data_IF_958823578540
#
_entry.id   IF_958823578540
#
_cell.length_a   1.000
_cell.length_b   1.000
_cell.length_c   1.000
_cell.angle_alpha   90.00
_cell.angle_beta   90.00
_cell.angle_gamma   90.00
#
_symmetry.space_group_name_H-M   'P 1'
#
loop_
_entity.id
_entity.type
_entity.pdbx_description
1 polymer ?
#
# COMPACT_ATOMS: atom_id res chain seq x y z
N UNK A 1 -27.27 -54.99 18.89
CA UNK A 1 -25.72 -54.63 19.15
C UNK A 1 -25.44 -54.25 17.32
N UNK A 2 -26.35 -54.17 16.83
CA UNK A 2 -26.10 -53.86 15.10
C UNK A 2 -26.58 -52.33 14.61
N UNK A 3 -26.60 -51.36 15.20
CA UNK A 3 -27.32 -50.03 14.70
C UNK A 3 -26.67 -48.50 15.46
N UNK A 4 -24.97 -49.29 16.05
CA UNK A 4 -24.10 -48.57 16.99
C UNK A 4 -22.82 -48.83 15.51
N UNK A 5 -22.85 -49.59 15.01
CA UNK A 5 -20.90 -49.56 14.04
C UNK A 5 -21.81 -48.99 12.93
N UNK A 6 -23.47 -48.16 12.60
CA UNK A 6 -23.50 -48.01 10.99
C UNK A 6 -23.19 -46.57 11.33
N UNK A 7 -23.03 -45.42 12.51
CA UNK A 7 -22.97 -44.41 13.35
C UNK A 7 -21.59 -43.93 13.25
N UNK A 8 -20.87 -44.79 13.61
CA UNK A 8 -18.94 -44.38 13.66
C UNK A 8 -18.52 -44.22 12.06
N UNK A 9 -18.92 -45.58 11.23
CA UNK A 9 -18.82 -45.01 9.79
C UNK A 9 -18.62 -44.05 9.49
N UNK A 10 -19.91 -43.37 9.54
CA UNK A 10 -20.35 -41.97 8.80
C UNK A 10 -19.99 -40.83 9.52
N UNK A 11 -19.81 -40.60 10.94
CA UNK A 11 -18.52 -39.72 11.73
C UNK A 11 -17.06 -39.52 11.23
N UNK A 12 -16.74 -41.09 11.50
CA UNK A 12 -15.66 -41.07 10.73
C UNK A 12 -15.40 -40.50 9.04
N UNK A 13 -16.11 -40.42 8.25
CA UNK A 13 -16.08 -40.45 6.81
C UNK A 13 -16.59 -38.16 6.68
N UNK A 14 -17.32 -38.00 7.80
CA UNK A 14 -17.81 -36.69 7.90
C UNK A 14 -16.43 -35.75 7.92
N UNK A 15 -16.06 -36.01 9.35
CA UNK A 15 -14.52 -35.82 10.00
C UNK A 15 -13.66 -35.78 9.15
N UNK A 16 -13.30 -36.89 8.15
CA UNK A 16 -12.41 -36.93 7.32
C UNK A 16 -12.77 -36.32 6.21
N UNK A 17 -14.02 -35.86 5.89
CA UNK A 17 -14.13 -34.97 4.69
C UNK A 17 -13.38 -33.75 5.07
N UNK A 18 -13.87 -33.21 6.69
CA UNK A 18 -13.97 -31.88 6.67
C UNK A 18 -12.07 -31.52 7.16
N UNK A 19 -11.63 -32.66 7.50
CA UNK A 19 -9.76 -32.96 7.52
C UNK A 19 -9.42 -32.43 5.81
N UNK A 20 -9.95 -33.20 5.39
CA UNK A 20 -9.74 -33.23 3.93
C UNK A 20 -10.09 -31.75 2.91
N UNK A 21 -10.91 -31.31 3.34
CA UNK A 21 -11.92 -29.75 2.82
C UNK A 21 -11.01 -28.46 3.33
N UNK A 22 -10.33 -29.07 4.67
CA UNK A 22 -9.66 -27.84 5.60
C UNK A 22 -8.33 -28.07 5.22
N UNK A 23 -7.83 -29.42 4.81
CA UNK A 23 -6.41 -29.42 4.16
C UNK A 23 -6.32 -28.83 2.62
N UNK A 24 -7.11 -29.10 1.79
CA UNK A 24 -7.47 -28.79 0.36
C UNK A 24 -7.71 -27.18 0.12
N UNK A 25 -8.35 -26.46 1.50
CA UNK A 25 -8.46 -24.95 1.82
C UNK A 25 -6.96 -24.21 1.72
N UNK A 26 -6.58 -25.10 2.77
CA UNK A 26 -5.57 -24.85 2.98
C UNK A 26 -3.79 -25.04 2.01
N UNK A 27 -4.20 -26.04 1.40
CA UNK A 27 -3.56 -25.74 0.09
C UNK A 27 -3.59 -25.50 -0.79
N UNK A 28 -4.71 -24.51 -1.26
CA UNK A 28 -4.86 -23.74 -2.17
C UNK A 28 -4.26 -22.34 -1.74
N UNK A 29 -4.69 -22.17 -0.32
CA UNK A 29 -4.05 -20.82 0.57
C UNK A 29 -2.85 -20.78 0.23
N UNK A 30 -1.78 -21.86 0.80
CA UNK A 30 -0.27 -22.16 0.43
C UNK A 30 0.39 -21.51 -1.37
N UNK A 31 -0.87 -22.50 -1.84
CA UNK A 31 0.13 -22.34 -3.09
C UNK A 31 0.04 -20.99 -3.89
N UNK A 32 -1.08 -20.13 -3.49
CA UNK A 32 -1.77 -19.15 -3.94
C UNK A 32 -0.76 -18.15 -3.02
N UNK A 33 -0.18 -18.13 -2.41
CA UNK A 33 1.13 -17.30 -1.05
C UNK A 33 1.89 -17.40 -1.82
N UNK A 34 2.64 -18.84 -2.28
CA UNK A 34 4.07 -19.30 -2.68
C UNK A 34 4.37 -18.43 -4.68
N UNK A 35 2.96 -18.47 -5.30
CA UNK A 35 3.06 -18.11 -5.86
C UNK A 35 3.25 -16.53 -6.12
N UNK A 36 2.54 -16.10 -5.47
CA UNK A 36 2.54 -14.33 -5.01
C UNK A 36 3.97 -13.89 -4.67
N UNK A 37 5.08 -14.95 -4.52
CA UNK A 37 6.52 -14.49 -3.55
C UNK A 37 7.55 -14.28 -4.52
N UNK A 38 7.04 -15.03 -5.58
CA UNK A 38 7.94 -15.44 -6.86
C UNK A 38 8.30 -14.11 -7.71
N UNK A 39 7.30 -13.33 -7.88
CA UNK A 39 7.11 -12.40 -8.60
C UNK A 39 7.75 -10.52 -8.22
N UNK A 40 8.05 -9.82 -9.05
CA UNK A 40 8.89 -8.78 -8.62
C UNK A 40 7.86 -7.95 -8.29
N UNK A 41 8.12 -7.28 -6.75
CA UNK A 41 7.24 -6.08 -6.44
C UNK A 41 6.65 -5.10 -7.49
N UNK A 42 5.36 -4.30 -7.18
CA UNK A 42 5.37 -2.77 -7.96
C UNK A 42 5.52 -1.56 -6.90
N UNK A 43 5.86 -0.63 -7.50
CA UNK A 43 6.43 0.36 -7.10
C UNK A 43 5.36 0.86 -5.35
N UNK A 44 3.57 0.71 -5.97
CA UNK A 44 2.62 0.61 -4.53
C UNK A 44 2.68 -0.11 -3.94
N UNK A 45 3.02 -1.84 -3.96
CA UNK A 45 3.70 -2.72 -2.94
C UNK A 45 4.68 -2.07 -2.00
N UNK A 46 5.78 -1.35 -3.09
CA UNK A 46 6.93 -1.46 -1.71
C UNK A 46 6.54 -0.02 -1.04
N UNK A 47 5.56 0.21 -1.21
CA UNK A 47 4.85 2.00 -0.82
C UNK A 47 4.26 1.35 0.85
N UNK A 48 3.30 0.03 0.46
CA UNK A 48 2.67 -0.91 1.44
C UNK A 48 3.45 -0.84 2.45
N UNK A 49 4.45 -1.77 1.81
CA UNK A 49 4.99 -2.63 2.51
C UNK A 49 5.99 -2.26 3.30
N UNK A 50 6.18 -0.89 2.94
CA UNK A 50 7.23 0.13 4.41
C UNK A 50 6.64 0.44 5.24
N UNK A 51 5.09 0.45 5.33
CA UNK A 51 4.78 0.04 6.62
C UNK A 51 4.82 -0.94 7.63
N UNK A 52 5.50 -1.85 6.70
CA UNK A 52 5.39 -3.17 7.92
C UNK A 52 6.90 -3.33 8.53
N UNK A 53 7.89 -2.70 7.77
CA UNK A 53 9.21 -2.20 8.18
C UNK A 53 9.54 -1.64 9.56
N UNK A 54 9.70 -2.11 10.42
CA UNK A 54 10.30 -1.78 11.69
C UNK A 54 11.21 -0.34 11.86
N UNK A 55 11.03 0.96 11.71
CA UNK A 55 12.30 2.12 11.79
C UNK A 55 13.51 1.86 12.08
N UNK A 56 13.64 1.02 13.51
CA UNK A 56 14.68 1.02 13.92
C UNK A 56 15.58 0.12 13.39
N UNK A 57 14.88 -1.63 12.59
CA UNK A 57 15.49 -2.21 11.96
C UNK A 57 15.66 -1.93 10.30
N UNK A 58 15.58 -0.70 9.83
CA UNK A 58 15.03 -0.52 8.86
C UNK A 58 16.55 -0.74 7.91
N UNK A 59 17.92 -0.07 8.89
CA UNK A 59 19.23 -0.43 8.02
C UNK A 59 20.00 -1.51 8.17
N UNK A 60 19.45 -2.20 8.74
CA UNK A 60 19.33 -4.10 8.90
C UNK A 60 19.08 -4.97 7.72
N UNK A 61 17.63 -4.39 7.34
CA UNK A 61 16.62 -4.88 6.22
C UNK A 61 17.55 -4.73 4.95
N UNK A 62 17.93 -3.23 4.53
CA UNK A 62 18.52 -2.65 3.74
C UNK A 62 20.13 -3.91 3.30
N UNK A 63 20.53 -3.93 4.40
CA UNK A 63 22.32 -4.37 4.46
C UNK A 63 22.16 -5.75 3.91
N UNK A 64 20.84 -6.66 4.55
CA UNK A 64 20.52 -8.00 4.07
C UNK A 64 19.74 -8.18 2.44
N UNK A 65 19.54 -7.04 2.17
CA UNK A 65 18.74 -6.81 1.20
C UNK A 65 20.24 -6.59 -0.21
N UNK A 66 21.37 -6.44 0.71
CA UNK A 66 22.74 -6.02 -0.70
C UNK A 66 22.83 -4.63 -0.49
N UNK A 67 22.18 -3.74 -0.33
CA UNK A 67 22.35 -2.15 -0.60
C UNK A 67 23.42 -2.13 0.59
N UNK A 68 24.62 -1.23 0.17
CA UNK A 68 25.98 -0.78 0.56
C UNK A 68 25.55 0.59 2.22
N UNK A 69 25.96 0.06 3.04
CA UNK A 69 25.61 1.41 4.09
C UNK A 69 26.09 2.89 3.14
N UNK A 70 26.79 3.23 2.55
CA UNK A 70 26.75 4.40 1.93
C UNK A 70 25.31 5.27 1.07
N UNK A 71 24.97 3.75 0.29
CA UNK A 71 24.16 4.18 -0.46
C UNK A 71 22.55 4.13 0.34
N UNK A 72 22.56 3.49 1.49
CA UNK A 72 21.48 3.57 2.64
C UNK A 72 21.25 5.45 3.30
N UNK A 73 23.17 5.40 3.48
CA UNK A 73 23.35 6.55 4.48
C UNK A 73 22.51 7.66 3.69
N UNK A 74 23.05 7.71 2.17
CA UNK A 74 22.84 9.16 1.57
C UNK A 74 21.10 8.79 1.05
N UNK A 75 20.38 8.09 0.99
CA UNK A 75 18.79 8.23 0.83
C UNK A 75 18.44 8.37 2.30
N UNK A 76 18.54 8.12 2.75
CA UNK A 76 18.33 8.38 4.36
C UNK A 76 18.30 10.09 4.47
N UNK A 77 19.80 10.67 3.84
CA UNK A 77 20.01 11.94 4.00
C UNK A 77 19.51 12.50 3.07
N UNK A 78 18.94 12.45 2.13
CA UNK A 78 17.70 12.80 0.74
C UNK A 78 17.00 13.11 0.87
N UNK A 79 16.17 12.17 2.05
CA UNK A 79 14.98 12.18 2.13
C UNK A 79 14.19 12.42 3.93
N UNK A 80 15.71 13.00 4.77
CA UNK A 80 15.70 13.14 6.19
C UNK A 80 14.14 14.12 6.59
N UNK A 81 13.94 14.60 5.16
CA UNK A 81 12.59 15.89 5.30
C UNK A 81 11.17 15.36 5.41
N UNK A 82 11.69 14.11 4.57
CA UNK A 82 10.01 13.13 4.57
C UNK A 82 9.72 12.16 6.03
N UNK A 83 8.74 11.80 5.49
CA UNK A 83 8.02 10.92 6.60
C UNK A 83 8.78 9.46 6.50
N UNK A 84 9.09 8.63 7.94
CA UNK A 84 10.06 7.55 8.04
C UNK A 84 9.36 6.17 6.66
N UNK A 85 8.47 6.37 6.65
CA UNK A 85 7.88 5.56 5.82
C UNK A 85 8.24 5.88 4.44
N UNK A 86 8.20 7.11 3.84
CA UNK A 86 8.90 7.55 2.52
C UNK A 86 9.95 6.89 2.22
N UNK A 87 11.01 7.37 3.49
CA UNK A 87 12.37 7.07 3.44
C UNK A 87 12.87 5.24 2.62
N UNK A 88 12.05 4.57 3.93
CA UNK A 88 12.09 3.35 3.24
C UNK A 88 11.72 2.62 2.08
N UNK A 89 10.14 3.69 1.53
CA UNK A 89 10.08 3.25 0.43
C UNK A 89 10.88 3.87 -0.87
N UNK A 90 11.57 4.94 -0.68
CA UNK A 90 12.73 5.09 -1.76
C UNK A 90 13.85 4.46 -1.51
N UNK A 91 14.15 3.60 -0.58
CA UNK A 91 15.16 2.58 -0.65
C UNK A 91 15.01 1.19 -0.61
N UNK A 92 13.64 0.63 -0.67
CA UNK A 92 13.40 -0.43 -1.57
C UNK A 92 13.16 -0.06 -3.11
N UNK A 93 12.95 1.39 -3.75
CA UNK A 93 12.72 1.24 -4.75
C UNK A 93 14.23 1.26 -5.35
N UNK A 94 15.04 1.97 -4.97
CA UNK A 94 16.60 2.42 -4.97
C UNK A 94 16.91 0.65 -5.45
N UNK A 95 16.67 -0.15 -3.94
CA UNK A 95 16.93 -1.77 -4.27
C UNK A 95 16.60 -2.64 -5.66
N UNK A 96 15.16 -2.08 -5.67
CA UNK A 96 14.36 -3.17 -6.95
C UNK A 96 15.28 -2.25 -8.95
N UNK A 97 15.62 -0.69 -8.28
CA UNK A 97 16.76 -0.49 -9.76
C UNK A 97 18.07 -0.99 -9.99
N UNK A 98 18.79 -1.40 -8.50
CA UNK A 98 19.97 -2.00 -8.54
C UNK A 98 20.15 -3.12 -8.90
N UNK A 99 18.82 -3.91 -8.41
CA UNK A 99 18.52 -5.72 -8.82
C UNK A 99 17.67 -6.09 -8.82
N UNK A 100 16.81 -5.33 -10.56
CA UNK A 100 16.45 -6.03 -11.23
C UNK A 100 15.61 -7.12 -11.35
N UNK A 101 16.04 -8.53 -10.89
CA UNK A 101 15.57 -9.89 -10.26
C UNK A 101 14.97 -10.43 -9.49
N UNK A 102 14.84 -9.09 -8.52
CA UNK A 102 14.88 -9.21 -6.84
C UNK A 102 12.77 -9.58 -6.58
N UNK A 103 12.51 -10.42 -5.54
CA UNK A 103 11.27 -10.52 -5.96
C UNK A 103 10.41 -10.59 -4.18
N UNK A 104 9.31 -10.58 -3.62
CA UNK A 104 8.92 -10.55 -2.29
C UNK A 104 9.61 -11.50 -1.54
N UNK A 105 10.02 -12.91 -2.25
CA UNK A 105 10.76 -13.70 -1.34
C UNK A 105 12.06 -13.25 -0.94
N UNK A 106 12.75 -12.63 -1.41
CA UNK A 106 14.13 -11.75 -1.00
C UNK A 106 13.58 -10.76 -0.29
N UNK A 107 12.61 -10.09 -0.22
CA UNK A 107 12.20 -9.16 0.90
C UNK A 107 12.09 -10.36 2.34
N UNK A 108 11.40 -10.94 1.94
CA UNK A 108 10.93 -12.05 3.00
C UNK A 108 12.02 -12.95 3.82
N UNK A 109 12.93 -13.48 2.76
CA UNK A 109 13.86 -13.72 3.81
C UNK A 109 14.93 -12.57 4.46
N UNK A 110 15.31 -11.22 3.89
CA UNK A 110 15.95 -10.19 4.36
C UNK A 110 15.19 -9.73 5.84
N UNK A 111 13.41 -9.81 5.62
CA UNK A 111 13.33 -9.11 7.09
C UNK A 111 13.33 -10.59 8.03
N UNK A 112 13.43 -11.93 7.69
CA UNK A 112 13.66 -13.06 8.66
C UNK A 112 15.01 -12.77 9.36
N UNK A 113 15.99 -12.39 8.29
CA UNK A 113 17.45 -11.80 8.94
C UNK A 113 17.73 -10.89 9.72
N UNK A 114 16.58 -9.97 9.44
CA UNK A 114 16.39 -9.00 10.37
C UNK A 114 15.28 -8.70 11.54
N UNK A 115 15.06 -10.17 12.04
CA UNK A 115 13.90 -10.58 12.55
C UNK A 115 13.05 -9.45 13.06
N UNK A 116 12.34 -9.37 11.72
CA UNK A 116 10.92 -9.09 11.54
C UNK A 116 10.21 -9.76 11.07
N UNK A 117 8.69 -9.20 11.77
CA UNK A 117 7.55 -10.83 11.34
C UNK A 117 7.24 -10.27 9.74
N UNK A 118 6.96 -11.37 9.14
CA UNK A 118 6.90 -11.54 7.72
C UNK A 118 5.41 -12.20 7.40
N UNK A 119 4.61 -12.39 8.54
CA UNK A 119 3.03 -13.30 8.70
C UNK A 119 1.65 -12.21 7.48
N UNK A 120 2.35 -11.05 7.13
CA UNK A 120 1.88 -10.51 6.63
C UNK A 120 1.89 -9.71 4.91
N UNK A 121 3.03 -10.83 4.60
CA UNK A 121 3.98 -9.79 3.60
C UNK A 121 2.88 -10.24 1.80
N UNK A 122 2.17 -11.22 2.25
CA UNK A 122 1.41 -11.84 0.84
C UNK A 122 -0.03 -10.68 1.17
N UNK A 123 -0.49 -10.67 2.46
CA UNK A 123 -1.81 -9.46 2.46
C UNK A 123 -1.59 -8.30 2.08
N UNK A 124 -0.29 -7.56 1.63
CA UNK A 124 0.02 -6.61 1.25
C UNK A 124 0.15 -6.20 -0.20
N UNK A 125 -0.49 -7.00 -0.37
CA UNK A 125 -0.78 -7.54 -2.58
C UNK A 125 -1.94 -6.65 -2.52
N UNK A 126 -3.16 -7.32 -1.43
CA UNK A 126 -4.27 -7.37 -1.50
C UNK A 126 -4.70 -5.71 -2.13
N UNK A 127 -5.59 -6.03 -2.77
CA UNK A 127 -6.03 -4.05 -2.97
C UNK A 127 -7.30 -3.71 -2.20
N UNK A 128 -7.33 -3.17 -0.92
CA UNK A 128 -8.69 -3.48 -0.20
C UNK A 128 -9.65 -3.03 -0.50
N UNK A 129 -10.65 -3.59 -1.30
CA UNK A 129 -11.51 -3.76 -2.03
C UNK A 129 -13.07 -3.29 -0.87
N UNK A 130 -12.75 -1.88 -0.87
CA UNK A 130 -13.53 -1.18 0.34
C UNK A 130 -15.27 -1.04 -0.57
N UNK A 131 -16.01 -2.11 0.18
CA UNK A 131 -17.64 -1.61 0.44
C UNK A 131 -17.60 -0.75 -0.10
N UNK A 132 -18.95 -0.67 -1.33
CA UNK A 132 -19.10 0.65 -2.26
C UNK A 132 -20.21 1.89 -1.38
N UNK A 133 -20.24 1.72 -0.64
CA UNK A 133 -21.05 2.56 0.47
C UNK A 133 -20.94 3.98 0.40
N UNK A 134 -19.95 4.76 0.29
CA UNK A 134 -19.56 5.90 0.57
C UNK A 134 -19.98 6.67 -1.25
N UNK A 135 -21.51 6.88 -1.26
CA UNK A 135 -22.00 7.95 -1.99
C UNK A 135 -21.44 9.34 -1.89
N UNK A 136 -21.29 9.58 -3.25
CA UNK A 136 -20.98 11.16 -3.14
C UNK A 136 -19.46 11.14 -3.64
N UNK A 137 -18.39 10.14 -3.51
CA UNK A 137 -16.94 10.33 -3.76
C UNK A 137 -16.92 9.68 -5.80
N UNK A 138 -17.95 9.03 -6.04
CA UNK A 138 -17.23 8.85 -7.70
C UNK A 138 -17.44 9.94 -8.42
N UNK A 139 -17.47 11.02 -8.08
CA UNK A 139 -17.12 12.28 -8.90
C UNK A 139 -15.54 12.40 -9.40
N UNK A 140 -15.11 12.93 -9.95
CA UNK A 140 -14.14 14.02 -10.54
C UNK A 140 -13.75 14.95 -9.33
N UNK A 141 -12.17 14.71 -8.92
CA UNK A 141 -11.55 15.44 -8.32
C UNK A 141 -11.57 16.79 -9.06
N UNK A 142 -12.09 18.17 -8.76
CA UNK A 142 -11.99 19.61 -9.21
C UNK A 142 -10.83 19.77 -8.90
N UNK A 143 -10.12 21.03 -9.71
CA UNK A 143 -8.72 21.84 -8.89
C UNK A 143 -9.06 22.46 -8.46
N UNK A 144 -10.75 23.15 -7.68
CA UNK A 144 -10.84 24.17 -6.85
C UNK A 144 -10.80 23.37 -5.67
N UNK A 145 -11.13 22.12 -5.23
CA UNK A 145 -11.20 21.54 -3.99
C UNK A 145 -10.04 21.08 -3.69
N UNK A 146 -8.91 20.69 -4.43
CA UNK A 146 -7.18 20.71 -4.11
C UNK A 146 -7.49 21.63 -2.64
N UNK A 147 -7.41 22.75 -2.12
CA UNK A 147 -6.97 23.78 -1.31
C UNK A 147 -7.42 22.29 0.44
N UNK A 148 -8.37 21.82 0.03
CA UNK A 148 -8.94 20.95 1.51
C UNK A 148 -8.22 20.07 1.45
N UNK A 149 -7.91 19.38 0.58
CA UNK A 149 -6.68 18.16 0.40
C UNK A 149 -5.53 18.00 0.74
N UNK A 150 -5.02 19.09 0.88
CA UNK A 150 -3.38 19.57 0.78
C UNK A 150 -3.23 19.26 2.36
N UNK A 151 -4.11 20.21 3.33
CA UNK A 151 -4.00 20.10 4.28
C UNK A 151 -3.28 18.77 5.27
N UNK A 152 -3.99 17.55 4.54
CA UNK A 152 -4.48 15.88 5.07
C UNK A 152 -3.07 15.31 4.38
N UNK A 153 -2.56 15.86 3.83
CA UNK A 153 -1.47 15.06 3.31
C UNK A 153 -0.35 14.97 3.45
N UNK A 154 0.24 16.21 4.02
CA UNK A 154 1.52 16.87 4.87
C UNK A 154 2.82 15.94 4.04
N UNK A 155 4.00 15.14 4.98
CA UNK A 155 5.01 15.01 4.19
C UNK A 155 4.70 13.58 3.77
N UNK A 156 3.96 12.89 3.65
CA UNK A 156 3.51 11.58 3.41
C UNK A 156 3.11 11.68 1.79
N UNK A 157 2.95 12.50 1.18
CA UNK A 157 2.81 13.03 -0.36
C UNK A 157 3.37 12.02 -1.47
N UNK A 158 4.91 11.63 -1.05
CA UNK A 158 5.84 10.70 -2.27
C UNK A 158 4.69 9.22 -2.00
N UNK A 159 4.36 8.71 -1.38
CA UNK A 159 4.25 7.63 -0.91
C UNK A 159 2.08 7.48 -1.64
N UNK A 160 1.66 8.85 -1.18
CA UNK A 160 0.22 8.67 -1.86
C UNK A 160 -0.03 9.12 -3.39
N UNK A 161 1.28 9.69 -3.91
CA UNK A 161 1.46 10.02 -5.73
C UNK A 161 1.91 8.56 -5.91
N UNK A 162 2.41 7.81 -5.30
CA UNK A 162 3.03 6.65 -5.83
C UNK A 162 1.79 5.79 -6.11
N UNK A 163 1.11 5.35 -4.91
CA UNK A 163 -0.38 5.11 -4.56
C UNK A 163 -0.55 4.92 -5.69
N UNK A 164 -1.19 6.46 -5.88
CA UNK A 164 -2.12 6.86 -7.57
C UNK A 164 -1.38 6.44 -8.70
N UNK A 165 -0.57 6.29 -8.65
CA UNK A 165 -0.04 5.59 -10.05
C UNK A 165 1.16 6.41 -10.60
N UNK A 166 1.45 7.88 -9.79
CA UNK A 166 2.27 8.62 -10.47
C UNK A 166 3.82 8.00 -10.55
N UNK A 167 4.67 8.55 -11.67
CA UNK A 167 5.80 7.77 -11.62
C UNK A 167 6.53 8.48 -10.63
N UNK A 168 7.80 7.42 -10.13
CA UNK A 168 8.40 8.21 -9.52
C UNK A 168 9.64 8.84 -9.77
N UNK A 169 10.02 9.36 -11.32
CA UNK A 169 10.67 10.10 -11.67
C UNK A 169 10.18 11.03 -11.70
N UNK A 170 8.39 11.47 -12.11
CA UNK A 170 7.75 12.44 -12.11
C UNK A 170 7.39 13.22 -10.39
N UNK A 171 7.55 12.03 -9.58
CA UNK A 171 7.27 12.66 -8.15
C UNK A 171 8.59 13.16 -7.90
N UNK A 172 9.64 12.64 -7.74
CA UNK A 172 11.12 13.48 -7.28
C UNK A 172 11.05 14.55 -8.12
N UNK A 173 10.94 15.12 -9.51
CA UNK A 173 11.11 15.83 -10.12
C UNK A 173 10.10 17.20 -9.36
N UNK A 174 9.32 16.91 -8.88
CA UNK A 174 8.44 18.25 -8.08
C UNK A 174 8.72 18.12 -6.80
N UNK A 175 9.81 17.41 -6.29
CA UNK A 175 10.55 17.23 -5.09
C UNK A 175 11.85 18.11 -5.03
N UNK A 176 12.12 18.55 -6.12
CA UNK A 176 13.58 19.00 -6.68
C UNK A 176 13.23 20.55 -6.83
N UNK A 177 11.80 21.23 -6.68
CA UNK A 177 11.61 22.50 -7.04
C UNK A 177 11.52 23.44 -5.28
N UNK A 178 12.28 24.68 -5.47
CA UNK A 178 12.50 24.89 -3.70
C UNK A 178 11.21 25.79 -3.52
N UNK A 179 10.06 24.81 -3.40
CA UNK A 179 8.62 25.11 -2.96
C UNK A 179 8.12 24.36 -1.91
N UNK A 180 7.29 25.58 -1.02
CA UNK A 180 6.44 24.90 0.07
C UNK A 180 5.95 23.20 -0.30
N UNK A 181 5.78 22.67 0.88
CA UNK A 181 5.11 21.69 0.88
C UNK A 181 3.42 21.40 0.65
N UNK A 182 2.72 22.29 0.75
CA UNK A 182 1.94 22.35 0.71
C UNK A 182 1.82 23.05 -1.02
N UNK A 183 2.51 23.60 -1.92
CA UNK A 183 2.76 23.97 -3.38
C UNK A 183 3.12 22.83 -4.15
N UNK A 184 3.87 22.01 -3.30
CA UNK A 184 4.04 20.34 -3.77
C UNK A 184 3.09 19.58 -4.31
N UNK A 185 2.14 19.46 -2.82
CA UNK A 185 1.09 18.23 -3.26
C UNK A 185 0.01 19.00 -4.28
N UNK A 186 0.01 20.42 -3.74
CA UNK A 186 -1.29 21.13 -5.46
C UNK A 186 -0.62 20.88 -6.60
N UNK A 187 0.59 21.10 -6.76
CA UNK A 187 1.42 20.77 -8.05
C UNK A 187 1.24 18.94 -8.27
N UNK A 188 1.37 18.46 -7.55
CA UNK A 188 1.53 16.64 -7.66
C UNK A 188 -0.36 16.76 -8.13
N UNK A 189 -0.97 16.98 -7.53
CA UNK A 189 -2.46 16.70 -7.37
C UNK A 189 -3.36 17.42 -8.77
N UNK A 190 -2.80 18.56 -9.14
CA UNK A 190 -2.91 19.00 -10.43
C UNK A 190 -2.80 17.88 -11.42
N UNK A 191 -1.38 17.31 -11.61
CA UNK A 191 -0.53 17.21 -11.96
C UNK A 191 -1.00 15.25 -12.60
N UNK A 192 -1.88 14.79 -11.32
CA UNK A 192 -2.71 13.72 -11.20
C UNK A 192 -3.97 13.78 -11.72
N UNK A 193 -4.73 14.53 -12.00
CA UNK A 193 -5.99 14.98 -12.62
C UNK A 193 -5.78 15.32 -14.12
N UNK A 194 -4.71 15.69 -14.11
CA UNK A 194 -4.43 15.94 -16.27
C UNK A 194 -3.63 14.06 -16.25
N UNK A 195 -2.75 13.60 -15.68
CA UNK A 195 -2.50 12.49 -16.05
C UNK A 195 -4.02 11.24 -16.25
N UNK A 196 -4.45 11.32 -15.38
CA UNK A 196 -5.28 10.22 -15.19
C UNK A 196 -7.21 10.62 -15.43
N UNK A 197 -7.33 12.06 -15.53
CA UNK A 197 -8.52 12.75 -16.15
C UNK A 197 -9.82 12.29 -15.49
N UNK A 198 -11.01 11.02 -16.42
CA UNK A 198 -11.92 10.86 -15.73
C UNK A 198 -11.57 9.82 -14.22
N UNK A 199 -10.79 9.44 -14.49
CA UNK A 199 -9.69 8.04 -13.47
C UNK A 199 -9.85 9.17 -12.01
N UNK A 200 -9.90 10.28 -11.91
CA UNK A 200 -9.39 11.41 -11.15
C UNK A 200 -10.37 11.54 -9.95
N UNK A 201 -10.83 10.42 -9.23
CA UNK A 201 -12.04 10.67 -8.55
C UNK A 201 -11.42 10.71 -7.21
N UNK A 202 -12.74 11.19 -6.38
CA UNK A 202 -12.32 11.82 -4.90
C UNK A 202 -12.23 10.47 -4.20
N UNK A 203 -12.82 9.16 -4.56
CA UNK A 203 -13.22 8.34 -4.12
C UNK A 203 -11.66 7.12 -4.08
N UNK A 204 -10.96 7.61 -5.41
CA UNK A 204 -9.45 7.18 -5.70
C UNK A 204 -8.80 7.20 -4.70
N UNK A 205 -8.77 9.05 -4.32
CA UNK A 205 -7.59 9.55 -3.77
C UNK A 205 -7.81 8.76 -2.33
N UNK A 206 -9.35 9.14 -1.33
CA UNK A 206 -9.82 8.64 -0.64
C UNK A 206 -8.75 7.00 -0.37
N UNK A 207 -9.33 6.25 -1.11
CA UNK A 207 -8.66 4.87 -0.91
C UNK A 207 -7.30 4.54 -1.20
N UNK A 208 -6.54 5.34 -1.64
CA UNK A 208 -5.33 5.50 -1.86
C UNK A 208 -4.28 6.43 -0.02
N UNK A 209 -5.31 7.19 0.19
CA UNK A 209 -5.08 7.42 1.55
C UNK A 209 -5.16 6.41 2.36
N UNK A 210 -6.12 5.72 2.17
CA UNK A 210 -6.27 4.41 3.25
C UNK A 210 -5.02 3.26 3.42
N UNK A 211 -4.91 3.41 1.77
CA UNK A 211 -3.73 2.29 2.45
C UNK A 211 -2.22 2.90 2.54
N UNK A 212 -2.39 4.50 2.04
CA UNK A 212 -0.87 4.99 2.53
C UNK A 212 -0.92 5.59 4.16
N UNK A 213 -2.09 4.65 4.99
CA UNK A 213 -2.20 4.82 6.82
C UNK A 213 -2.52 6.44 6.60
N UNK A 214 -2.81 7.16 5.95
CA UNK A 214 -3.22 8.81 6.22
C UNK A 214 -4.66 8.90 6.47
N UNK A 215 -5.04 10.02 7.19
CA UNK A 215 -6.23 10.64 7.31
C UNK A 215 -6.83 10.44 6.50
N UNK A 216 -7.87 9.56 5.92
CA UNK A 216 -8.62 9.62 5.05
C UNK A 216 -10.29 9.55 5.22
N UNK A 217 -10.19 9.56 6.33
CA UNK A 217 -11.83 9.40 6.97
C UNK A 217 -12.28 11.08 7.20
N UNK A 218 -11.45 11.78 7.75
CA UNK A 218 -11.45 13.58 7.22
C UNK A 218 -11.50 13.82 6.21
N UNK A 219 -10.77 13.41 5.52
CA UNK A 219 -10.96 13.62 3.75
C UNK A 219 -12.55 13.45 3.23
N UNK A 220 -12.57 12.08 3.46
CA UNK A 220 -13.86 11.68 2.86
C UNK A 220 -14.92 12.38 3.07
N UNK A 221 -15.07 12.65 4.75
CA UNK A 221 -16.18 13.77 5.11
C UNK A 221 -16.05 14.94 4.79
N UNK A 222 -15.03 15.62 4.62
CA UNK A 222 -15.37 17.25 3.91
C UNK A 222 -15.52 16.76 2.44
N UNK A 223 -15.82 15.48 1.75
CA UNK A 223 -16.09 15.76 0.27
C UNK A 223 -17.68 15.15 0.10
N UNK A 224 -17.93 14.57 1.31
CA UNK A 224 -19.54 13.67 1.50
C UNK A 224 -20.15 14.96 1.37
N UNK A 225 -20.28 16.19 2.51
CA UNK A 225 -20.94 17.16 3.03
C UNK A 225 -21.45 18.13 1.85
N UNK A 226 -20.89 17.56 0.53
CA UNK A 226 -20.97 19.18 -0.28
C UNK A 226 -22.57 19.13 -0.93
N UNK A 227 -23.30 18.18 -0.65
CA UNK A 227 -24.75 18.02 -1.55
C UNK A 227 -25.81 18.71 -0.89
N UNK A 228 -25.48 19.19 0.66
CA UNK A 228 -27.04 19.59 1.64
C UNK A 228 -27.04 21.09 1.01
N UNK A 229 -26.62 21.76 0.37
CA UNK A 229 -27.18 23.27 0.36
C UNK A 229 -28.21 23.44 -1.36
N UNK A 230 -29.26 22.58 -0.94
CA UNK A 230 -30.28 22.67 -1.82
C UNK A 230 -31.56 23.35 -1.01
N UNK A 231 -31.79 24.50 -1.68
CA UNK A 231 -33.18 25.46 -1.53
C UNK A 231 -33.48 26.24 -0.19
N UNK A 232 -33.25 27.63 0.27
CA UNK A 232 -34.24 28.38 0.84
C UNK A 232 -34.93 28.51 -0.05
N UNK A 233 -36.16 29.10 -0.31
CA UNK A 233 -37.45 29.87 -1.10
C UNK A 233 -37.40 30.91 -0.55
#
# INVERSE_FOLDING_TARGET
MRQILLTLDSFCCLFLFYLFNLAMVCLDLTTDQETCLDRRPTPQELGRLSYMVDASKCQQLFIALGLSLPEISNTEHEARSLAAVTQITRMFLKWTYAYPNQTFRHIEMAMSEADMTTDNLGMTVETDDMDSDEKGLDRQLVVGEIGDLVDNIGKNYFNLFLELGLSVPTIEKCGMDHISDKSRVEKLTKLWINTFRDQATVIRIVKAMKLCRMDWHSTAMAYCVADEEEITE
#
